data_IF_349052072240
#
_entry.id   IF_349052072240
#
_cell.length_a   1.000
_cell.length_b   1.000
_cell.length_c   1.000
_cell.angle_alpha   90.00
_cell.angle_beta   90.00
_cell.angle_gamma   90.00
#
_symmetry.space_group_name_H-M   'P 1'
#
loop_
_entity.id
_entity.type
_entity.pdbx_description
1 polymer ?
#
# COMPACT_ATOMS: atom_id res chain seq x y z
N UNK A 1 -19.55 -1.69 -4.73
CA UNK A 1 -19.08 -0.54 -6.00
C UNK A 1 -18.65 0.84 -5.39
N UNK A 2 -19.24 1.39 -4.55
CA UNK A 2 -18.83 2.84 -4.36
C UNK A 2 -17.76 2.62 -3.23
N UNK A 3 -17.27 2.22 -2.24
CA UNK A 3 -15.93 1.61 -1.82
C UNK A 3 -15.23 1.34 -2.54
N UNK A 4 -15.11 0.23 -3.63
CA UNK A 4 -14.29 -0.27 -3.86
C UNK A 4 -13.61 1.16 -5.13
N UNK A 5 -14.48 1.70 -5.84
CA UNK A 5 -14.43 2.96 -6.75
C UNK A 5 -13.31 4.05 -5.87
N UNK A 6 -13.96 4.43 -4.30
CA UNK A 6 -13.48 5.01 -3.98
C UNK A 6 -11.63 4.93 -3.09
N UNK A 7 -11.75 3.30 -3.33
CA UNK A 7 -10.38 3.08 -2.72
C UNK A 7 -8.96 2.96 -3.88
N UNK A 8 -9.84 2.57 -5.69
CA UNK A 8 -8.85 3.02 -6.50
C UNK A 8 -8.81 4.56 -6.50
N UNK A 9 -9.63 5.49 -6.70
CA UNK A 9 -9.09 6.27 -6.45
C UNK A 9 -8.40 7.15 -5.08
N UNK A 10 -8.18 6.49 -4.40
CA UNK A 10 -7.34 6.96 -3.60
C UNK A 10 -5.76 6.47 -3.69
N UNK A 11 -5.76 5.58 -4.08
CA UNK A 11 -4.93 4.60 -4.61
C UNK A 11 -4.50 5.65 -5.58
N UNK A 12 -4.49 6.17 -6.97
CA UNK A 12 -3.75 6.62 -7.58
C UNK A 12 -4.38 8.11 -7.10
N UNK A 13 -4.19 8.85 -6.64
CA UNK A 13 -4.29 9.95 -5.67
C UNK A 13 -2.99 9.88 -4.99
N UNK A 14 -2.52 8.87 -4.09
CA UNK A 14 -1.31 8.78 -3.79
C UNK A 14 -0.56 8.46 -4.54
N UNK A 15 -0.60 7.92 -5.58
CA UNK A 15 0.44 7.18 -6.54
C UNK A 15 1.50 8.86 -7.38
N UNK A 16 -0.01 9.95 -7.87
CA UNK A 16 0.13 11.00 -7.81
C UNK A 16 1.01 11.64 -6.95
N UNK A 17 0.47 12.42 -5.77
CA UNK A 17 1.24 12.37 -4.63
C UNK A 17 3.28 11.76 -4.69
N UNK A 18 3.00 10.25 -4.49
CA UNK A 18 4.48 10.01 -4.84
C UNK A 18 5.34 10.32 -6.16
N UNK A 19 4.87 10.58 -7.33
CA UNK A 19 5.46 11.50 -8.38
C UNK A 19 5.50 12.49 -8.35
N UNK A 20 4.79 13.36 -7.66
CA UNK A 20 4.87 14.84 -7.11
C UNK A 20 6.61 14.84 -6.33
N UNK A 21 5.91 13.78 -5.17
CA UNK A 21 7.35 14.18 -4.36
C UNK A 21 9.06 13.97 -5.05
N UNK A 22 8.70 12.67 -5.60
CA UNK A 22 9.82 12.29 -6.44
C UNK A 22 10.02 13.84 -7.22
N UNK A 23 9.66 14.50 -7.61
CA UNK A 23 9.61 15.81 -8.64
C UNK A 23 10.71 16.84 -7.92
N UNK A 24 9.76 16.56 -6.57
CA UNK A 24 10.44 17.87 -5.71
C UNK A 24 12.19 17.49 -5.01
N UNK A 25 12.05 16.14 -5.28
CA UNK A 25 13.45 16.10 -4.68
C UNK A 25 14.77 16.80 -5.66
N UNK A 26 15.50 17.78 -4.69
CA UNK A 26 16.47 18.90 -5.42
C UNK A 26 17.82 17.87 -5.54
N UNK A 27 18.29 17.69 -4.56
CA UNK A 27 19.31 16.08 -4.57
C UNK A 27 18.94 14.77 -4.79
N UNK A 28 19.33 13.91 -5.53
CA UNK A 28 19.74 12.56 -5.90
C UNK A 28 19.58 11.87 -4.16
N UNK A 29 18.37 11.04 -4.29
CA UNK A 29 18.18 10.14 -2.87
C UNK A 29 19.30 8.87 -3.46
N UNK A 30 19.53 8.72 -1.76
CA UNK A 30 21.18 8.00 -1.47
C UNK A 30 20.33 6.71 -2.01
N UNK A 31 20.95 5.93 -3.40
CA UNK A 31 20.52 4.71 -3.62
C UNK A 31 20.16 3.61 -2.73
N UNK A 32 20.81 3.27 -1.28
CA UNK A 32 20.54 2.81 -0.47
C UNK A 32 18.85 2.92 -0.02
N UNK A 33 18.82 4.42 0.16
CA UNK A 33 17.39 4.58 0.59
C UNK A 33 16.46 4.16 -0.68
N UNK A 34 16.74 4.76 -1.51
CA UNK A 34 15.69 4.38 -2.77
C UNK A 34 15.37 2.59 -3.31
N UNK A 35 16.66 2.10 -2.49
CA UNK A 35 16.62 0.38 -3.21
C UNK A 35 15.16 0.02 -1.81
N UNK A 36 15.26 0.93 -0.75
CA UNK A 36 14.24 0.43 0.47
C UNK A 36 12.87 0.88 -0.01
N UNK A 37 13.16 1.70 -0.36
CA UNK A 37 11.44 2.82 -0.92
C UNK A 37 10.64 1.94 -2.30
N UNK A 38 11.68 1.34 -3.06
CA UNK A 38 11.31 0.38 -4.03
C UNK A 38 10.81 -0.68 -3.72
N UNK A 39 11.69 -1.26 -3.04
CA UNK A 39 11.12 -2.72 -2.37
C UNK A 39 9.97 -2.41 -1.89
N UNK A 40 9.75 -1.79 -0.79
CA UNK A 40 8.25 -1.43 0.20
C UNK A 40 7.37 -0.99 -0.95
N UNK A 41 7.57 -0.35 -2.32
CA UNK A 41 6.56 -0.17 -3.51
C UNK A 41 6.43 -1.49 -4.13
N UNK A 42 7.12 -2.16 -4.18
CA UNK A 42 6.76 -3.41 -4.81
C UNK A 42 5.99 -4.22 -4.28
N UNK A 43 6.30 -4.31 -3.26
CA UNK A 43 5.30 -4.79 -1.46
C UNK A 43 3.74 -4.60 -1.98
N UNK A 44 3.77 -3.35 -1.53
CA UNK A 44 2.97 -2.70 -2.02
C UNK A 44 1.96 -2.89 -3.16
N UNK A 45 2.50 -2.66 -4.28
CA UNK A 45 1.94 -3.20 -5.41
C UNK A 45 1.50 -4.65 -5.57
N UNK A 46 2.23 -5.61 -4.79
CA UNK A 46 2.01 -6.65 -5.18
C UNK A 46 0.52 -7.22 -4.01
N UNK A 47 0.24 -6.55 -3.44
CA UNK A 47 -0.76 -6.42 -2.18
C UNK A 47 -1.91 -6.38 -2.73
N UNK A 48 -1.60 -5.00 -3.38
CA UNK A 48 -3.21 -4.19 -4.49
C UNK A 48 -3.37 -5.18 -5.65
N UNK A 49 -2.42 -5.80 -6.09
CA UNK A 49 -2.93 -6.85 -7.33
C UNK A 49 -3.65 -8.23 -6.90
N UNK A 50 -2.98 -8.52 -5.78
CA UNK A 50 -3.51 -9.68 -5.06
C UNK A 50 -5.23 -9.32 -4.38
N UNK A 51 -5.19 -7.91 -3.75
CA UNK A 51 -6.53 -8.01 -3.61
C UNK A 51 -7.65 -7.35 -4.77
N UNK A 52 -7.29 -6.70 -5.68
CA UNK A 52 -7.88 -6.63 -6.99
C UNK A 52 -8.17 -8.36 -7.48
N UNK A 53 -7.48 -9.12 -7.80
CA UNK A 53 -7.37 -10.38 -8.18
C UNK A 53 -8.43 -11.12 -7.22
N UNK A 54 -8.56 -11.30 -5.80
CA UNK A 54 -9.87 -11.69 -5.19
C UNK A 54 -10.70 -10.83 -5.19
N UNK A 55 -10.99 -9.46 -5.58
CA UNK A 55 -12.14 -9.33 -5.54
C UNK A 55 -12.73 -9.28 -7.53
N UNK A 56 -12.30 -9.90 -8.23
CA UNK A 56 -12.48 -10.30 -9.19
C UNK A 56 -13.13 -11.83 -9.52
N UNK A 57 -12.81 -12.39 -8.79
CA UNK A 57 -12.36 -13.48 -8.95
C UNK A 57 -13.61 -14.34 -7.17
N UNK A 58 -13.73 -13.55 -6.75
CA UNK A 58 -14.82 -13.08 -5.76
C UNK A 58 -14.02 -14.22 -4.43
N UNK A 59 -12.05 -14.68 -4.49
CA UNK A 59 -11.50 -15.16 -3.69
C UNK A 59 -11.71 -15.15 -2.28
N UNK A 60 -12.02 -15.15 -1.56
CA UNK A 60 -12.18 -15.49 -0.39
C UNK A 60 -10.91 -15.44 0.74
N UNK A 61 -10.05 -16.72 0.18
CA UNK A 61 -8.90 -17.14 0.52
C UNK A 61 -8.13 -16.24 0.51
N UNK A 62 -7.69 -15.85 -1.07
CA UNK A 62 -7.02 -14.61 -1.22
C UNK A 62 -7.24 -13.63 -0.71
N UNK A 63 -8.34 -13.02 -0.23
CA UNK A 63 -8.84 -12.02 0.61
C UNK A 63 -7.85 -11.84 1.95
N UNK A 64 -8.14 -13.01 2.36
CA UNK A 64 -8.14 -13.51 3.86
C UNK A 64 -6.40 -13.00 4.27
N UNK A 65 -5.87 -14.18 2.86
CA UNK A 65 -4.20 -14.43 3.12
C UNK A 65 -3.70 -12.56 3.23
N UNK A 66 -3.97 -11.73 1.67
CA UNK A 66 -3.91 -10.79 1.81
C UNK A 66 -4.14 -9.68 2.86
N UNK A 67 -4.97 -9.80 3.08
CA UNK A 67 -5.46 -8.63 4.96
C UNK A 67 -3.91 -9.01 5.77
N UNK A 68 -3.82 -10.28 5.79
CA UNK A 68 -2.67 -10.67 6.82
C UNK A 68 -1.70 -10.52 6.33
N UNK A 69 -1.45 -10.37 4.83
CA UNK A 69 0.17 -9.87 4.72
C UNK A 69 0.68 -8.54 4.54
N UNK A 70 -0.61 -7.79 4.25
CA UNK A 70 -0.33 -6.24 4.60
C UNK A 70 0.25 -6.49 5.28
N UNK A 71 0.18 -6.65 6.86
CA UNK A 71 0.19 -6.34 7.83
C UNK A 71 2.27 -6.54 7.75
N UNK A 72 3.13 -6.81 6.90
CA UNK A 72 4.19 -7.30 6.40
C UNK A 72 4.92 -6.02 6.44
N UNK A 73 4.08 -4.80 5.72
CA UNK A 73 4.13 -3.15 5.18
C UNK A 73 5.31 -2.86 6.69
N UNK A 74 5.29 -3.14 7.77
CA UNK A 74 5.65 -2.11 9.17
C UNK A 74 7.32 -2.61 8.91
N UNK A 75 7.40 -4.44 7.94
CA UNK A 75 9.21 -4.18 8.18
C UNK A 75 9.72 -3.29 7.01
N UNK A 76 8.97 -3.34 5.99
CA UNK A 76 9.32 -2.61 5.23
C UNK A 76 9.54 -0.94 5.18
N UNK A 77 9.08 -0.52 6.17
CA UNK A 77 8.71 0.89 6.63
C UNK A 77 10.06 0.95 7.26
N UNK A 78 10.42 -0.19 8.37
CA UNK A 78 11.65 -0.36 9.30
C UNK A 78 12.77 0.30 8.48
N UNK A 79 12.79 -0.86 7.59
CA UNK A 79 14.15 -0.74 6.15
C UNK A 79 14.54 0.28 5.93
N UNK A 80 13.33 1.00 5.54
CA UNK A 80 13.28 2.94 5.26
C UNK A 80 13.80 3.24 5.82
N UNK A 81 13.43 3.58 6.96
CA UNK A 81 13.38 4.30 8.57
C UNK A 81 14.76 3.87 8.44
N UNK A 82 15.58 2.99 8.79
CA UNK A 82 17.06 2.87 9.19
C UNK A 82 17.94 3.07 8.01
N UNK A 83 17.55 2.74 6.89
CA UNK A 83 18.42 3.65 5.75
C UNK A 83 18.52 4.64 5.21
N UNK A 84 17.68 5.29 6.12
CA UNK A 84 17.29 6.78 6.46
C UNK A 84 18.11 7.29 7.59
N UNK A 85 18.34 6.99 8.67
CA UNK A 85 19.31 7.46 9.76
C UNK A 85 20.76 8.16 9.34
N UNK A 86 21.24 7.61 8.18
CA UNK A 86 22.22 8.93 7.75
C UNK A 86 21.75 9.85 7.61
N UNK A 87 20.97 10.56 6.84
CA UNK A 87 20.59 11.68 6.67
C UNK A 87 20.49 12.51 8.10
N UNK A 88 20.95 13.65 7.23
CA UNK A 88 21.29 15.00 8.34
C UNK A 88 20.53 16.02 8.26
N UNK A 89 19.79 16.47 6.52
CA UNK A 89 19.00 17.87 6.57
C UNK A 89 17.31 16.68 7.00
N UNK A 90 16.99 18.09 8.18
CA UNK A 90 15.26 17.98 7.74
C UNK A 90 14.50 17.68 6.91
N UNK A 91 14.93 18.45 5.95
CA UNK A 91 14.12 18.52 4.71
C UNK A 91 14.04 17.14 3.96
N UNK A 92 14.78 16.43 4.01
CA UNK A 92 15.44 14.91 3.05
C UNK A 92 14.99 13.77 4.22
N UNK A 93 14.76 14.11 5.29
CA UNK A 93 14.26 13.05 6.05
C UNK A 93 12.39 12.65 6.05
N UNK A 94 11.87 14.59 6.02
CA UNK A 94 10.41 14.73 6.00
C UNK A 94 10.11 13.88 4.37
N UNK A 95 10.52 14.48 3.34
CA UNK A 95 10.47 13.90 1.97
C UNK A 95 10.38 11.89 2.01
N UNK A 96 11.49 11.99 2.55
CA UNK A 96 11.86 10.37 2.82
C UNK A 96 10.55 9.79 3.30
N UNK A 97 10.10 10.25 5.02
CA UNK A 97 9.21 9.47 5.38
C UNK A 97 7.57 9.77 4.70
N UNK A 98 7.77 10.96 3.94
CA UNK A 98 6.26 10.59 3.59
C UNK A 98 6.38 10.16 2.36
N UNK A 99 7.22 9.75 1.30
CA UNK A 99 6.88 8.67 0.48
C UNK A 99 6.73 7.54 0.74
N UNK A 100 7.52 7.14 1.78
CA UNK A 100 7.35 6.01 2.92
C UNK A 100 5.52 5.63 3.19
N UNK A 101 5.11 7.20 3.99
CA UNK A 101 3.60 6.74 3.97
C UNK A 101 2.75 6.28 2.82
N UNK A 102 2.96 7.53 2.12
CA UNK A 102 1.68 7.22 1.05
C UNK A 102 1.97 5.81 0.21
N UNK A 103 2.88 5.41 0.04
CA UNK A 103 3.40 4.18 -0.22
C UNK A 103 2.76 2.94 0.52
N UNK A 104 3.12 3.26 1.73
CA UNK A 104 2.16 2.65 2.74
C UNK A 104 0.75 2.68 2.68
N UNK A 105 -0.16 3.60 2.64
CA UNK A 105 -1.72 3.98 2.10
C UNK A 105 -1.80 3.04 1.15
N UNK A 106 -1.32 2.77 -0.52
CA UNK A 106 -1.22 1.96 -1.01
C UNK A 106 -1.79 0.79 -0.31
N UNK A 107 -0.68 0.01 0.55
CA UNK A 107 -1.25 -1.20 1.09
C UNK A 107 -2.46 -1.07 1.99
N UNK A 108 -2.57 -0.33 2.44
CA UNK A 108 -3.81 -0.27 3.49
C UNK A 108 -5.04 -0.26 2.74
N UNK A 109 -4.95 0.33 1.17
CA UNK A 109 -6.55 0.27 0.17
C UNK A 109 -6.12 -0.80 -0.04
N UNK A 110 -5.42 -1.79 -0.49
CA UNK A 110 -5.43 -2.78 -0.46
C UNK A 110 -5.85 -3.88 0.40
N UNK A 111 -5.76 -3.74 1.61
CA UNK A 111 -6.33 -4.33 2.79
C UNK A 111 -7.84 -3.64 2.73
N UNK A 112 -8.01 -3.33 2.21
CA UNK A 112 -9.56 -2.51 2.56
C UNK A 112 -10.35 -2.92 1.46
N UNK A 113 -10.00 -3.12 0.36
CA UNK A 113 -10.68 -3.99 -1.10
C UNK A 113 -10.66 -5.09 -0.27
N UNK A 114 -9.89 -6.13 0.26
CA UNK A 114 -9.55 -7.00 0.37
C UNK A 114 -10.95 -7.61 1.88
N UNK A 115 -11.27 -6.55 2.71
CA UNK A 115 -12.31 -6.64 3.31
C UNK A 115 -13.60 -6.59 2.80
N UNK A 116 -13.66 -5.79 1.72
CA UNK A 116 -14.86 -5.76 0.99
C UNK A 116 -15.14 -7.43 0.50
N UNK A 117 -14.38 -7.89 0.15
CA UNK A 117 -14.55 -9.36 -0.37
C UNK A 117 -15.31 -10.00 0.49
N UNK A 118 -14.58 -10.04 1.65
CA UNK A 118 -15.05 -10.96 2.85
C UNK A 118 -15.82 -10.02 3.61
N UNK A 119 -16.80 -9.03 3.37
CA UNK A 119 -17.92 -8.59 3.33
C UNK A 119 -18.99 -9.15 2.49
N UNK A 120 -18.66 -9.28 1.49
CA UNK A 120 -19.20 -9.90 -0.22
C UNK A 120 -19.74 -11.49 0.19
N UNK A 121 -18.79 -12.33 1.06
CA UNK A 121 -18.79 -13.61 1.13
C UNK A 121 -19.81 -13.71 2.33
N UNK A 122 -19.91 -13.08 3.30
CA UNK A 122 -20.82 -13.09 4.68
C UNK A 122 -22.46 -12.58 3.98
N UNK A 123 -22.63 -11.79 3.23
CA UNK A 123 -23.50 -11.37 2.30
C UNK A 123 -24.22 -12.66 1.82
N UNK A 124 -23.28 -13.30 1.27
CA UNK A 124 -24.02 -14.71 0.41
C UNK A 124 -24.16 -15.47 1.53
N UNK A 125 -23.85 -15.56 2.07
CA UNK A 125 -23.68 -16.61 2.74
C UNK A 125 -25.13 -16.41 4.04
N UNK A 126 -25.40 -15.29 4.37
CA UNK A 126 -26.14 -14.55 5.40
C UNK A 126 -28.23 -15.04 4.11
N UNK A 127 -27.82 -14.64 2.83
CA UNK A 127 -28.87 -15.01 1.91
C UNK A 127 -28.99 -16.22 1.86
N UNK A 128 -28.24 -17.20 2.19
CA UNK A 128 -28.82 -18.14 1.32
C UNK A 128 -29.15 -19.19 2.66
N UNK A 129 -29.24 -18.57 4.17
CA UNK A 129 -29.54 -19.17 5.29
C UNK A 129 -30.96 -18.60 5.34
N UNK A 130 -31.61 -17.63 5.02
CA UNK A 130 -32.92 -17.43 4.50
C UNK A 130 -33.66 -17.78 3.54
#
# INVERSE_FOLDING_TARGET
>A
YRLVVKNIERTGDHAAYIAKDLLEFKKSIKKEILDKLQEMNDFSLTVLDESCLALFKEDYYQAEKTIKKVEEISKYEKKVRDASKSLKEDEEIYRVRRLAENIRRISEYASDIAEIVLNMNIEKTLKKME
#
